data_IF_933480480597
#
_entry.id   IF_933480480597
#
_cell.length_a   1.000
_cell.length_b   1.000
_cell.length_c   1.000
_cell.angle_alpha   90.00
_cell.angle_beta   90.00
_cell.angle_gamma   90.00
#
_symmetry.space_group_name_H-M   'P 1'
#
loop_
_entity.id
_entity.type
_entity.pdbx_description
1 polymer ?
#
# COMPACT_ATOMS: atom_id res chain seq x y z
N UNK A 1 -12.35 -12.66 -9.93
CA UNK A 1 -11.77 -13.39 -10.56
C UNK A 1 -11.78 -14.83 -10.71
N UNK A 2 -12.38 -15.32 -11.84
CA UNK A 2 -12.60 -16.99 -11.76
C UNK A 2 -11.18 -17.98 -11.36
N UNK A 3 -11.03 -18.99 -11.25
CA UNK A 3 -9.96 -20.01 -11.10
C UNK A 3 -8.98 -20.00 -12.41
N UNK A 4 -10.02 -20.51 -12.91
CA UNK A 4 -9.20 -20.10 -14.96
C UNK A 4 -8.33 -19.06 -15.33
N UNK A 5 -8.82 -17.82 -15.07
CA UNK A 5 -8.15 -16.62 -14.93
C UNK A 5 -6.90 -16.45 -14.34
N UNK A 6 -6.99 -17.25 -12.85
CA UNK A 6 -6.21 -17.18 -11.53
C UNK A 6 -5.27 -17.64 -12.67
N UNK A 7 -5.03 -19.10 -12.77
CA UNK A 7 -3.85 -20.07 -13.14
C UNK A 7 -3.27 -19.36 -14.26
N UNK A 8 -4.57 -18.47 -15.57
CA UNK A 8 -3.94 -18.08 -16.88
C UNK A 8 -2.84 -17.22 -16.08
N UNK A 9 -3.34 -15.51 -15.68
CA UNK A 9 -2.50 -15.11 -15.10
C UNK A 9 -1.05 -15.27 -14.07
N UNK A 10 -1.51 -16.27 -13.53
CA UNK A 10 -0.16 -17.01 -12.43
C UNK A 10 0.96 -17.28 -13.21
N UNK A 11 0.64 -18.08 -14.99
CA UNK A 11 1.72 -18.92 -15.47
C UNK A 11 2.01 -17.84 -16.28
N UNK A 12 1.46 -16.32 -16.42
CA UNK A 12 2.39 -16.05 -17.47
C UNK A 12 2.72 -15.06 -16.45
N UNK A 13 2.54 -14.95 -15.21
CA UNK A 13 3.93 -13.93 -14.08
C UNK A 13 5.13 -14.93 -14.20
N UNK A 14 4.99 -15.95 -13.90
CA UNK A 14 5.98 -16.74 -13.68
C UNK A 14 7.10 -16.91 -15.21
N UNK A 15 6.67 -16.39 -16.08
CA UNK A 15 7.20 -16.58 -17.44
C UNK A 15 8.06 -14.76 -17.17
N UNK A 16 7.44 -13.68 -17.04
CA UNK A 16 7.85 -12.66 -16.92
C UNK A 16 9.24 -12.70 -16.75
N UNK A 17 10.13 -11.73 -17.17
CA UNK A 17 11.18 -11.08 -17.67
C UNK A 17 11.56 -10.55 -16.05
N UNK A 18 11.98 -10.75 -15.21
CA UNK A 18 12.76 -10.51 -13.93
C UNK A 18 12.45 -9.08 -13.85
N UNK A 19 12.79 -7.69 -14.68
CA UNK A 19 12.66 -6.75 -14.53
C UNK A 19 10.72 -6.50 -13.97
N UNK A 20 10.20 -6.98 -15.08
CA UNK A 20 8.84 -6.75 -15.47
C UNK A 20 8.37 -7.30 -14.02
N UNK A 21 8.61 -8.20 -13.58
CA UNK A 21 7.67 -9.06 -12.12
C UNK A 21 8.19 -7.75 -11.41
N UNK A 22 9.49 -7.39 -11.22
CA UNK A 22 10.02 -6.65 -10.03
C UNK A 22 9.32 -5.55 -9.98
N UNK A 23 9.59 -4.62 -11.39
CA UNK A 23 8.13 -3.62 -11.47
C UNK A 23 6.56 -3.48 -10.64
N UNK A 24 6.43 -4.81 -11.26
CA UNK A 24 4.95 -5.24 -10.76
C UNK A 24 4.63 -5.02 -9.10
N UNK A 25 5.78 -6.16 -8.61
CA UNK A 25 5.73 -5.88 -7.09
C UNK A 25 6.07 -4.75 -6.39
N UNK A 26 7.12 -3.79 -7.25
CA UNK A 26 6.79 -2.40 -6.73
C UNK A 26 6.07 -1.82 -6.74
N UNK A 27 5.34 -1.61 -7.91
CA UNK A 27 4.06 -0.89 -7.33
C UNK A 27 2.92 -0.61 -6.59
N UNK A 28 3.09 -2.48 -6.55
CA UNK A 28 1.29 -3.30 -5.87
C UNK A 28 2.54 -2.79 -4.16
N UNK A 29 3.79 -3.17 -3.73
CA UNK A 29 4.09 -2.47 -2.45
C UNK A 29 4.14 -1.12 -2.48
N UNK A 30 4.32 -0.45 -3.29
CA UNK A 30 3.86 1.33 -3.06
C UNK A 30 2.66 1.09 -2.72
N UNK A 31 1.82 0.81 -3.49
CA UNK A 31 0.32 0.95 -2.92
C UNK A 31 -0.26 0.52 -1.61
N UNK A 32 0.63 -0.51 -1.42
CA UNK A 32 -0.20 -1.15 0.01
C UNK A 32 0.78 -0.26 1.17
N UNK A 33 1.99 0.30 0.92
CA UNK A 33 2.17 0.94 1.59
C UNK A 33 1.80 2.52 2.06
N UNK A 34 1.37 3.32 0.89
CA UNK A 34 0.44 4.38 0.71
C UNK A 34 -0.75 4.23 1.26
N UNK A 35 -1.76 3.07 1.00
CA UNK A 35 -2.74 2.48 1.92
C UNK A 35 -2.84 2.03 3.47
N UNK A 36 -1.37 1.32 3.94
CA UNK A 36 -1.36 1.36 4.99
C UNK A 36 -0.93 2.41 5.77
N UNK A 37 0.12 3.53 5.45
CA UNK A 37 -0.36 4.76 6.03
C UNK A 37 -1.19 5.53 6.40
N UNK A 38 -1.94 5.87 5.37
CA UNK A 38 -3.16 6.33 5.54
C UNK A 38 -3.84 5.58 6.75
N UNK A 39 -4.26 4.17 7.00
CA UNK A 39 -5.05 3.35 7.77
C UNK A 39 -4.16 3.49 9.39
N UNK A 40 -2.97 4.16 9.28
CA UNK A 40 -2.26 4.07 10.60
C UNK A 40 -2.25 5.32 10.88
N UNK A 41 -2.09 6.85 9.98
CA UNK A 41 -1.49 8.16 10.22
C UNK A 41 -3.06 8.87 9.78
N UNK A 42 -3.82 8.58 8.81
CA UNK A 42 -4.84 9.10 8.34
C UNK A 42 -5.53 10.11 9.53
N UNK A 43 -6.05 9.41 10.55
CA UNK A 43 -6.71 10.15 11.94
C UNK A 43 -5.97 11.30 12.86
N UNK A 44 -4.60 10.70 12.87
CA UNK A 44 -3.58 11.72 13.35
C UNK A 44 -3.21 13.12 12.37
N UNK A 45 -2.94 13.00 10.77
CA UNK A 45 -3.26 13.43 10.06
C UNK A 45 -4.67 14.58 10.30
N UNK A 46 -5.96 13.91 10.20
CA UNK A 46 -6.77 14.53 10.19
C UNK A 46 -7.02 15.68 11.26
N UNK A 47 -6.63 15.07 12.33
CA UNK A 47 -6.88 15.98 13.97
C UNK A 47 -5.64 17.43 13.68
N UNK A 48 -5.07 17.51 13.18
CA UNK A 48 -4.02 18.60 13.28
C UNK A 48 -4.19 19.58 11.67
N UNK A 49 -4.45 18.85 10.75
CA UNK A 49 -4.11 19.30 9.21
C UNK A 49 -4.92 20.55 9.24
N UNK A 50 -6.29 20.41 9.35
CA UNK A 50 -7.18 21.92 9.32
C UNK A 50 -6.75 23.12 10.32
N UNK A 51 -6.83 22.85 11.28
CA UNK A 51 -6.66 23.38 12.35
C UNK A 51 -4.95 24.73 12.23
N UNK A 52 -4.06 23.42 11.83
CA UNK A 52 -2.01 24.41 11.49
C UNK A 52 -2.32 24.87 10.24
N UNK A 53 -3.67 24.54 9.11
CA UNK A 53 -3.47 25.25 8.08
C UNK A 53 -4.24 26.62 8.36
N UNK A 54 -5.35 26.62 9.28
CA UNK A 54 -6.08 27.70 9.22
C UNK A 54 -5.10 28.31 10.30
N UNK A 55 -4.22 28.43 10.95
CA UNK A 55 -2.73 28.71 11.60
C UNK A 55 -2.11 29.49 10.83
N UNK A 56 -2.38 29.14 9.17
CA UNK A 56 -0.98 29.42 8.79
C UNK A 56 0.44 28.89 8.61
N UNK A 57 0.62 27.80 9.41
CA UNK A 57 1.19 26.92 9.17
C UNK A 57 1.75 26.20 7.71
N UNK A 58 3.29 26.02 7.85
CA UNK A 58 3.47 25.48 6.46
C UNK A 58 3.40 23.67 6.46
N UNK A 59 3.40 23.14 5.31
CA UNK A 59 3.07 21.21 5.38
C UNK A 59 3.95 20.92 6.44
N UNK A 60 5.68 21.48 6.08
CA UNK A 60 6.69 21.09 6.98
C UNK A 60 6.40 21.42 8.66
N UNK A 61 6.03 22.22 8.75
CA UNK A 61 5.57 22.22 10.44
C UNK A 61 3.90 21.68 10.82
N UNK A 62 3.07 20.92 9.62
CA UNK A 62 2.48 20.01 10.03
C UNK A 62 3.08 18.67 9.86
N UNK A 63 3.75 18.51 9.34
CA UNK A 63 4.13 17.04 9.23
C UNK A 63 4.86 16.59 10.50
N UNK A 64 5.75 17.96 10.75
CA UNK A 64 6.50 17.58 12.31
C UNK A 64 5.77 17.32 13.28
N UNK A 65 4.53 18.08 13.43
CA UNK A 65 3.61 17.89 14.54
C UNK A 65 3.13 16.31 14.34
N UNK A 66 2.58 16.08 13.16
CA UNK A 66 1.89 14.77 13.05
C UNK A 66 3.41 13.36 13.62
N UNK A 67 4.37 13.76 13.23
CA UNK A 67 5.35 12.69 13.30
C UNK A 67 5.76 12.65 14.93
N UNK A 68 5.41 13.76 15.25
CA UNK A 68 5.33 13.83 17.42
C UNK A 68 4.24 13.10 17.79
N UNK A 69 3.11 13.12 17.30
CA UNK A 69 1.97 12.61 18.24
C UNK A 69 1.45 11.13 17.35
N UNK A 70 2.44 10.79 16.51
CA UNK A 70 2.34 9.29 15.70
C UNK A 70 2.91 8.41 16.38
N UNK A 71 2.57 6.58 15.72
CA UNK A 71 2.98 5.78 16.15
C UNK A 71 4.36 5.46 16.44
N UNK A 72 4.74 4.51 17.30
CA UNK A 72 6.06 4.05 17.59
C UNK A 72 6.14 2.90 16.77
N UNK A 73 7.65 2.54 16.58
CA UNK A 73 7.83 1.41 15.38
C UNK A 73 7.05 0.12 15.56
N UNK A 74 7.17 -0.60 17.17
CA UNK A 74 6.51 -1.77 17.72
C UNK A 74 4.93 -1.45 17.16
N UNK A 75 4.59 -0.32 17.21
CA UNK A 75 2.97 -0.38 16.87
C UNK A 75 2.64 -0.43 15.59
N UNK A 76 3.82 0.22 14.98
CA UNK A 76 3.27 0.04 13.31
C UNK A 76 2.94 -1.17 12.63
N UNK A 77 4.62 -1.79 13.75
CA UNK A 77 5.03 -3.28 13.16
C UNK A 77 3.38 -4.44 12.99
N UNK A 78 2.95 -3.99 14.51
CA UNK A 78 2.05 -4.75 14.93
C UNK A 78 0.48 -4.14 14.44
N UNK A 79 0.32 -3.14 13.71
CA UNK A 79 -0.81 -2.77 12.88
C UNK A 79 -0.55 -3.66 11.62
N UNK A 80 0.58 -3.73 11.02
CA UNK A 80 1.23 -4.19 9.84
C UNK A 80 0.66 -5.88 9.66
N UNK A 81 0.84 -6.51 10.82
CA UNK A 81 0.68 -7.95 11.11
C UNK A 81 -0.34 -8.03 11.27
N UNK A 82 -1.36 -7.46 12.03
CA UNK A 82 -2.81 -7.54 12.55
C UNK A 82 -3.31 -7.52 10.92
N UNK A 83 -3.17 -6.31 10.23
CA UNK A 83 -3.52 -6.32 9.04
C UNK A 83 -3.99 -7.43 7.97
N UNK A 84 -2.73 -8.26 8.29
CA UNK A 84 -2.11 -9.58 6.72
C UNK A 84 -2.16 -10.65 7.65
N UNK A 85 -1.90 -10.86 8.45
CA UNK A 85 -1.60 -12.12 8.85
C UNK A 85 -2.61 -13.37 8.68
N UNK A 86 -3.85 -13.03 9.22
CA UNK A 86 -4.89 -13.70 8.82
C UNK A 86 -5.39 -13.31 7.72
N UNK A 87 -6.06 -14.73 7.02
CA UNK A 87 -6.82 -14.80 5.78
C UNK A 87 -7.57 -13.83 5.70
N UNK A 88 -8.32 -14.50 6.53
CA UNK A 88 -9.49 -12.93 6.49
C UNK A 88 -9.36 -11.30 6.58
N UNK A 89 -8.18 -11.36 7.55
CA UNK A 89 -7.61 -9.73 7.46
C UNK A 89 -6.72 -9.52 6.38
N UNK A 90 -6.38 -9.89 5.81
CA UNK A 90 -5.69 -9.52 4.19
C UNK A 90 -7.09 -10.09 3.46
N UNK A 91 -7.77 -10.16 3.21
CA UNK A 91 -9.24 -10.14 2.36
C UNK A 91 -9.37 -8.58 2.30
N UNK A 92 -9.89 -8.56 3.78
CA UNK A 92 -10.71 -7.50 4.19
C UNK A 92 -9.28 -5.93 4.03
N UNK A 93 -8.30 -6.38 4.42
CA UNK A 93 -7.15 -4.91 3.33
C UNK A 93 -7.38 -4.79 1.96
N UNK A 94 -7.04 -6.22 1.55
CA UNK A 94 -7.22 -5.94 0.20
C UNK A 94 -7.89 -5.47 -0.66
N UNK A 95 -9.61 -5.48 -0.15
CA UNK A 95 -10.22 -5.08 -0.22
C UNK A 95 -10.70 -3.71 0.14
N UNK A 96 -10.16 -3.25 0.81
CA UNK A 96 -10.12 -1.19 1.37
C UNK A 96 -9.10 -0.74 0.54
N UNK A 97 -7.39 -1.45 0.28
CA UNK A 97 -6.40 -1.06 -0.92
C UNK A 97 -7.02 -1.01 -2.23
N UNK A 98 -8.24 -1.86 -2.76
CA UNK A 98 -8.47 -1.70 -3.90
C UNK A 98 -9.21 -0.54 -4.50
N UNK A 99 -9.84 -0.23 -3.30
CA UNK A 99 -11.21 1.10 -2.92
C UNK A 99 -10.26 2.02 -2.70
N UNK A 100 -9.58 2.21 -2.07
CA UNK A 100 -8.61 3.52 -1.42
C UNK A 100 -8.26 4.09 -2.88
N UNK A 101 -8.37 5.42 -3.16
CA UNK A 101 -7.59 6.34 -3.77
C UNK A 101 -5.85 6.32 -3.99
N UNK A 102 -5.74 5.83 -2.58
CA UNK A 102 -4.19 6.28 -2.42
C UNK A 102 -3.45 4.71 -3.24
N UNK A 103 -4.31 3.88 -3.38
CA UNK A 103 -3.47 2.46 -4.02
C UNK A 103 -4.14 2.73 -5.41
N UNK A 104 -2.83 3.25 -5.63
CA UNK A 104 -2.97 3.11 -7.67
C UNK A 104 -1.51 3.11 -8.16
N UNK A 105 -1.43 2.03 -8.31
CA UNK A 105 -0.75 0.54 -8.69
C UNK A 105 -0.25 1.10 -10.25
N UNK A 106 1.01 1.38 -10.66
CA UNK A 106 1.41 1.86 -12.42
C UNK A 106 1.47 0.42 -12.76
N UNK A 107 1.08 -0.59 -13.05
CA UNK A 107 1.42 -2.07 -13.58
C UNK A 107 2.05 -2.34 -14.95
N UNK A 108 3.03 -2.63 -15.14
CA UNK A 108 3.45 -2.70 -16.38
C UNK A 108 2.51 -3.07 -17.71
N UNK A 109 2.84 -2.55 -19.10
CA UNK A 109 1.70 -2.42 -19.74
C UNK A 109 1.63 -3.54 -20.36
N UNK A 110 2.73 -4.85 -20.04
CA UNK A 110 2.69 -5.93 -20.63
C UNK A 110 1.29 -7.07 -19.03
N UNK A 111 1.42 -6.28 -18.03
CA UNK A 111 0.46 -6.92 -17.23
C UNK A 111 -0.99 -6.54 -17.59
N UNK A 112 -0.89 -5.35 -18.20
CA UNK A 112 -2.72 -4.54 -18.07
C UNK A 112 -3.14 -5.39 -19.64
N UNK A 113 -2.40 -5.65 -20.49
CA UNK A 113 -2.21 -6.06 -21.88
C UNK A 113 -3.22 -7.65 -21.35
N UNK A 114 -2.36 -8.46 -20.35
CA UNK A 114 -2.50 -9.70 -20.27
C UNK A 114 -4.40 -9.20 -19.46
N UNK A 115 -4.34 -8.92 -18.09
CA UNK A 115 -5.72 -8.82 -17.54
C UNK A 115 -6.45 -8.28 -18.74
N UNK A 116 -6.76 -7.32 -19.70
CA UNK A 116 -7.25 -7.22 -20.49
C UNK A 116 -8.03 -8.57 -21.56
N UNK A 117 -6.57 -9.31 -22.09
CA UNK A 117 -7.25 -10.51 -22.74
C UNK A 117 -7.81 -11.43 -21.76
N UNK A 118 -7.75 -11.79 -20.22
CA UNK A 118 -7.99 -12.46 -19.73
C UNK A 118 -9.46 -12.09 -19.03
N UNK A 119 -10.35 -10.70 -19.35
CA UNK A 119 -11.38 -9.83 -18.51
C UNK A 119 -10.96 -10.30 -17.52
N UNK A 120 -9.95 -9.67 -16.38
CA UNK A 120 -9.57 -9.13 -15.27
C UNK A 120 -9.47 -7.62 -14.91
N UNK A 121 -10.02 -7.17 -13.95
CA UNK A 121 -10.28 -6.21 -13.91
C UNK A 121 -9.21 -6.12 -12.76
N UNK A 122 -8.16 -4.92 -12.80
CA UNK A 122 -6.94 -4.51 -11.92
C UNK A 122 -7.09 -4.69 -10.69
N UNK A 123 -8.46 -4.17 -10.32
CA UNK A 123 -8.52 -4.38 -8.92
C UNK A 123 -8.72 -5.92 -8.49
N UNK A 124 -9.75 -6.67 -9.03
CA UNK A 124 -9.61 -8.04 -8.64
C UNK A 124 -8.51 -8.50 -8.68
N UNK A 125 -7.19 -7.70 -9.79
CA UNK A 125 -6.10 -8.80 -9.88
C UNK A 125 -5.35 -8.13 -8.43
N UNK A 126 -5.23 -7.07 -8.26
CA UNK A 126 -4.51 -6.34 -6.78
C UNK A 126 -4.74 -6.80 -5.81
N UNK A 127 -6.32 -7.27 -5.85
CA UNK A 127 -6.71 -8.05 -4.24
C UNK A 127 -6.25 -9.21 -4.07
N UNK A 128 -6.21 -9.92 -5.43
CA UNK A 128 -5.48 -11.65 -5.04
C UNK A 128 -4.29 -11.27 -4.85
N UNK A 129 -3.63 -10.95 -5.31
CA UNK A 129 -1.90 -10.13 -5.14
C UNK A 129 -1.57 -10.49 -3.90
N UNK A 130 -2.05 -9.07 -3.34
CA UNK A 130 -2.28 -8.22 -1.86
C UNK A 130 -2.42 -9.83 -1.13
N UNK A 131 -3.60 -11.17 -1.03
CA UNK A 131 -3.74 -11.70 -0.41
C UNK A 131 -2.95 -13.01 -0.57
N UNK A 132 -2.16 -13.18 -1.70
CA UNK A 132 -1.14 -14.26 -1.98
C UNK A 132 0.06 -13.61 -1.64
N UNK A 133 0.69 -12.44 -1.46
CA UNK A 133 2.06 -11.87 -1.28
C UNK A 133 2.00 -11.49 -0.06
N UNK A 134 1.03 -11.56 0.98
CA UNK A 134 0.92 -10.97 2.00
C UNK A 134 2.15 -11.23 3.27
N UNK A 135 2.59 -12.80 2.88
CA UNK A 135 3.49 -13.09 4.14
C UNK A 135 5.04 -12.49 3.06
N UNK A 136 5.13 -12.63 2.43
CA UNK A 136 6.43 -11.62 1.76
C UNK A 136 6.17 -10.46 2.11
N UNK A 137 5.12 -9.54 2.17
CA UNK A 137 4.68 -8.12 2.81
C UNK A 137 5.10 -7.63 3.91
N UNK A 138 5.05 -8.55 4.58
CA UNK A 138 5.36 -8.47 5.84
C UNK A 138 6.47 -8.82 6.28
N UNK A 139 7.02 -9.54 5.60
CA UNK A 139 8.92 -10.12 5.96
C UNK A 139 9.48 -9.08 5.46
N UNK A 140 9.54 -8.27 3.93
CA UNK A 140 10.02 -7.59 3.68
C UNK A 140 9.64 -5.82 4.45
N UNK A 141 8.60 -5.98 5.03
CA UNK A 141 8.01 -5.01 5.35
C UNK A 141 8.87 -4.51 7.16
N UNK A 142 9.02 -5.65 7.75
CA UNK A 142 9.84 -6.23 8.70
C UNK A 142 11.30 -6.33 8.79
N UNK A 143 11.95 -6.74 7.99
CA UNK A 143 13.25 -7.06 8.08
C UNK A 143 13.68 -6.12 6.97
N UNK A 144 13.51 -5.64 5.75
CA UNK A 144 14.20 -4.59 4.75
C UNK A 144 14.09 -3.16 4.96
N UNK A 145 12.97 -2.71 5.46
CA UNK A 145 12.36 -1.66 5.35
C UNK A 145 13.08 -1.12 6.93
N UNK A 146 13.66 0.10 6.40
CA UNK A 146 13.93 1.34 7.56
C UNK A 146 13.31 1.90 7.85
N UNK A 147 12.06 2.01 9.28
CA UNK A 147 10.57 1.99 9.27
C UNK A 147 10.86 3.74 9.72
N UNK A 148 11.81 4.31 10.51
CA UNK A 148 12.03 5.34 10.88
C UNK A 148 11.94 6.27 10.00
N UNK A 149 12.82 5.56 8.63
CA UNK A 149 12.74 6.64 7.45
C UNK A 149 11.64 6.41 6.52
N UNK A 150 11.16 4.97 6.18
CA UNK A 150 9.48 5.19 5.65
C UNK A 150 8.50 5.90 6.34
N UNK A 151 8.40 6.38 8.16
CA UNK A 151 7.49 6.60 8.73
C UNK A 151 7.75 8.03 8.59
N UNK A 152 8.59 8.56 8.28
CA UNK A 152 8.90 10.53 8.18
C UNK A 152 9.17 10.70 6.66
N UNK A 153 9.13 9.67 5.67
CA UNK A 153 8.72 10.15 4.34
C UNK A 153 7.38 10.18 3.64
N UNK A 154 6.45 8.81 4.45
CA UNK A 154 5.56 8.65 3.98
C UNK A 154 4.39 9.80 4.76
N UNK A 155 5.09 9.93 5.92
CA UNK A 155 4.12 11.00 6.67
C UNK A 155 4.73 12.19 5.78
N UNK A 156 5.37 12.76 5.26
CA UNK A 156 5.78 14.00 4.55
C UNK A 156 5.12 14.18 3.03
N UNK A 157 5.16 12.76 2.77
CA UNK A 157 4.45 12.29 1.05
C UNK A 157 2.70 12.98 1.52
N UNK A 158 2.40 12.22 2.44
CA UNK A 158 0.54 12.05 2.94
C UNK A 158 -0.11 13.43 3.76
N UNK A 159 1.18 14.12 4.48
CA UNK A 159 0.74 15.61 4.34
C UNK A 159 0.46 16.97 3.27
N UNK A 160 1.54 16.44 2.60
CA UNK A 160 1.71 17.45 1.22
C UNK A 160 0.76 17.41 -0.05
N UNK A 161 -0.11 16.01 0.61
CA UNK A 161 -0.79 15.83 -0.63
C UNK A 161 -2.75 15.91 0.13
N UNK A 162 -2.79 15.79 1.89
CA UNK A 162 -3.83 15.94 2.34
C UNK A 162 -4.28 16.95 1.77
N UNK A 163 -5.67 16.81 1.30
CA UNK A 163 -6.66 18.27 0.76
C UNK A 163 -8.23 17.52 1.05
#
# INVERSE_FOLDING_TARGET
MTEEQAKSISNFIDELPDETADKMFEELVAGMSSYFAILIFGEEIDKVYDDMKEQGKSIEEISEEVKKNTLEDEEIYSNLVGALQEEGDAEFFAEDCVQSISFNPEYPAEIIAKLNELDIEESDFSANLIINFRDQFIDFFVNDIDIVEWKNDIIDALVASWN
#
